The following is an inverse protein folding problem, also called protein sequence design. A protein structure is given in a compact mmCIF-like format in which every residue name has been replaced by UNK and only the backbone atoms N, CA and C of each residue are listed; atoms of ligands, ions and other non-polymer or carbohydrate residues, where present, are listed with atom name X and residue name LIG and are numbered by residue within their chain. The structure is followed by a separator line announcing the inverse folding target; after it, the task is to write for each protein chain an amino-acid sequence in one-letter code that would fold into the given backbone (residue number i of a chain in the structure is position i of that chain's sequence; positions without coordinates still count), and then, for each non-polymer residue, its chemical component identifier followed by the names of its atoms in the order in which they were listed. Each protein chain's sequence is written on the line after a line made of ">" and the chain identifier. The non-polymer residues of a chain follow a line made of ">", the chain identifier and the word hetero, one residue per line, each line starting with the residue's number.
data_IF_511564410061
#
_entry.id   IF_511564410061
#
_cell.length_a   1.000
_cell.length_b   1.000
_cell.length_c   1.000
_cell.angle_alpha   90.00
_cell.angle_beta   90.00
_cell.angle_gamma   90.00
#
_symmetry.space_group_name_H-M   'P 1'
#
loop_
_entity.id
_entity.type
_entity.pdbx_description
1 polymer ?
#
# COMPACT_ATOMS: atom_id res chain seq x y z
N UNK A 1 6.42 -14.20 -71.61
CA UNK A 1 6.03 -13.78 -70.71
C UNK A 1 6.24 -14.66 -69.14
N UNK A 2 7.23 -14.19 -68.20
CA UNK A 2 7.28 -14.52 -66.92
C UNK A 2 7.47 -13.38 -65.75
N UNK A 3 6.31 -13.58 -65.14
CA UNK A 3 6.25 -12.34 -63.77
C UNK A 3 7.40 -12.66 -62.89
N UNK A 4 7.91 -11.33 -62.18
CA UNK A 4 8.84 -11.67 -61.25
C UNK A 4 8.23 -11.41 -59.93
N UNK A 5 8.51 -12.50 -58.56
CA UNK A 5 8.41 -12.24 -57.59
C UNK A 5 8.23 -11.11 -56.64
N UNK A 6 7.05 -10.35 -55.91
CA UNK A 6 7.21 -9.40 -55.20
C UNK A 6 6.94 -9.62 -53.73
N UNK A 7 8.10 -8.99 -53.28
CA UNK A 7 8.37 -8.30 -51.75
C UNK A 7 7.23 -9.13 -50.47
N UNK A 8 8.37 -9.63 -49.77
CA UNK A 8 8.30 -9.70 -48.28
C UNK A 8 8.45 -9.24 -47.48
N UNK A 9 8.59 -7.62 -47.80
CA UNK A 9 8.98 -6.61 -46.84
C UNK A 9 8.15 -5.80 -45.84
N UNK A 10 6.56 -6.05 -45.98
CA UNK A 10 5.92 -5.20 -45.34
C UNK A 10 4.92 -5.87 -44.48
N UNK A 11 4.93 -6.95 -43.87
CA UNK A 11 4.33 -7.49 -42.67
C UNK A 11 4.72 -7.25 -41.26
N UNK A 12 6.27 -6.47 -41.24
CA UNK A 12 6.00 -6.07 -39.99
C UNK A 12 6.32 -4.67 -39.36
N UNK A 13 5.19 -3.96 -39.72
CA UNK A 13 5.17 -2.57 -39.15
C UNK A 13 3.82 -2.25 -38.88
N UNK A 14 2.81 -2.84 -38.43
CA UNK A 14 0.99 -2.91 -38.19
C UNK A 14 0.98 -3.39 -36.72
N UNK A 15 1.62 -3.24 -35.82
CA UNK A 15 1.12 -3.90 -34.48
C UNK A 15 2.19 -3.27 -33.25
N UNK A 16 1.99 -1.57 -33.58
CA UNK A 16 2.07 -1.11 -32.73
C UNK A 16 1.60 0.55 -32.47
N UNK A 17 0.21 0.18 -32.56
CA UNK A 17 -0.86 1.02 -32.15
C UNK A 17 -2.14 0.79 -31.29
N UNK A 18 -1.31 0.42 -30.04
CA UNK A 18 -1.78 0.26 -29.00
C UNK A 18 -2.20 1.84 -28.46
N UNK A 19 -3.66 1.77 -28.60
CA UNK A 19 -4.28 3.20 -28.48
C UNK A 19 -4.24 3.08 -26.82
N UNK A 20 -3.52 4.27 -26.26
CA UNK A 20 -3.09 4.69 -24.83
C UNK A 20 -4.49 5.25 -24.53
N UNK A 21 -5.37 4.36 -24.03
CA UNK A 21 -6.60 4.87 -23.20
C UNK A 21 -5.99 5.77 -21.67
N UNK A 22 -5.85 7.29 -21.99
CA UNK A 22 -5.38 8.19 -20.60
C UNK A 22 -6.38 7.46 -19.54
N UNK A 23 -6.89 6.68 -19.05
CA UNK A 23 -7.73 6.04 -18.15
C UNK A 23 -7.01 4.89 -17.07
N UNK A 24 -6.34 5.57 -15.91
CA UNK A 24 -6.42 4.58 -15.02
C UNK A 24 -7.02 3.35 -15.02
N UNK A 25 -6.37 2.34 -15.05
CA UNK A 25 -7.06 1.02 -15.19
C UNK A 25 -7.40 0.81 -13.92
N UNK A 26 -8.77 -0.06 -13.76
CA UNK A 26 -10.05 -0.34 -12.64
C UNK A 26 -9.24 -0.83 -12.10
N UNK A 27 -8.38 -2.19 -12.08
CA UNK A 27 -7.47 -2.97 -11.07
C UNK A 27 -6.26 -2.46 -11.05
N UNK A 28 -5.37 -2.75 -10.05
CA UNK A 28 -4.12 -2.26 -9.68
C UNK A 28 -2.75 -2.84 -9.93
N UNK A 29 -3.45 -4.39 -10.00
CA UNK A 29 -2.45 -5.31 -10.81
C UNK A 29 -3.09 -6.30 -12.06
N UNK A 30 -2.17 -7.12 -12.53
CA UNK A 30 -2.88 -7.59 -13.94
C UNK A 30 -3.94 -9.30 -12.85
N UNK A 31 -3.56 -9.71 -13.77
CA UNK A 31 -3.93 -11.42 -13.94
C UNK A 31 -2.97 -12.30 -12.79
N UNK A 32 -3.34 -13.13 -12.54
CA UNK A 32 -1.96 -13.61 -11.70
C UNK A 32 -1.05 -13.19 -11.17
N UNK A 33 -0.82 -12.24 -10.48
CA UNK A 33 0.01 -11.75 -9.57
C UNK A 33 0.28 -12.06 -8.28
N UNK A 34 1.26 -12.92 -7.98
CA UNK A 34 1.42 -13.21 -6.55
C UNK A 34 0.94 -12.01 -5.56
N UNK A 35 0.04 -13.03 -4.61
CA UNK A 35 -0.46 -12.81 -2.91
C UNK A 35 0.98 -12.86 -2.57
N UNK A 36 0.58 -11.95 -1.55
CA UNK A 36 1.75 -11.32 -0.43
C UNK A 36 0.47 -11.53 1.17
N UNK A 37 1.18 -11.91 2.22
CA UNK A 37 0.47 -11.62 3.00
C UNK A 37 1.44 -10.42 4.10
N UNK A 38 0.53 -9.70 4.37
CA UNK A 38 1.10 -7.94 4.65
C UNK A 38 0.89 -8.14 6.03
N UNK A 39 1.94 -7.90 6.96
CA UNK A 39 1.73 -7.51 8.44
C UNK A 39 0.91 -6.42 8.69
N UNK A 40 1.04 -5.75 7.69
CA UNK A 40 0.00 -4.25 7.84
C UNK A 40 -1.77 -5.18 7.94
N UNK A 41 -1.97 -6.31 7.21
CA UNK A 41 -3.51 -6.69 7.25
C UNK A 41 -3.60 -7.66 8.71
N UNK A 42 -2.37 -7.85 8.89
CA UNK A 42 -2.64 -8.34 10.44
C UNK A 42 -2.40 -7.29 11.77
N UNK A 43 -2.08 -5.97 11.67
CA UNK A 43 -1.76 -4.42 12.35
C UNK A 43 -3.72 -4.31 12.49
N UNK A 44 -4.34 -4.06 10.87
CA UNK A 44 -5.11 -3.66 11.06
C UNK A 44 -6.39 -4.45 11.57
N UNK A 45 -6.71 -5.76 11.12
CA UNK A 45 -7.10 -6.86 12.11
C UNK A 45 -6.70 -6.59 13.63
N UNK A 46 -5.51 -6.34 14.09
CA UNK A 46 -5.42 -6.36 15.78
C UNK A 46 -6.27 -4.73 16.28
N UNK A 47 -5.90 -4.05 15.43
CA UNK A 47 -6.55 -2.80 15.69
C UNK A 47 -8.16 -2.46 15.55
N UNK A 48 -8.47 -3.20 14.42
CA UNK A 48 -9.96 -3.61 13.77
C UNK A 48 -10.69 -3.92 14.98
N UNK A 49 -10.40 -5.32 15.10
CA UNK A 49 -10.96 -5.90 16.44
C UNK A 49 -11.31 -5.64 17.88
N UNK A 50 -9.79 -4.87 18.47
CA UNK A 50 -9.48 -4.48 19.36
C UNK A 50 -10.58 -2.89 19.62
N UNK A 51 -10.48 -1.95 19.05
CA UNK A 51 -11.74 -1.08 18.52
C UNK A 51 -12.92 -1.54 18.81
N UNK A 52 -13.56 -2.93 17.83
CA UNK A 52 -14.59 -2.71 17.80
C UNK A 52 -15.02 -3.63 19.14
N UNK A 53 -13.94 -4.35 20.02
CA UNK A 53 -14.28 -4.38 21.45
C UNK A 53 -14.67 -3.29 21.78
N UNK A 54 -13.79 -2.36 22.23
CA UNK A 54 -14.12 -1.39 23.17
C UNK A 54 -15.17 -0.53 22.80
N UNK A 55 -15.75 -0.45 21.59
CA UNK A 55 -16.50 0.45 20.84
C UNK A 55 -18.25 -0.57 21.35
N UNK A 56 -17.95 -1.85 21.08
CA UNK A 56 -18.82 -2.54 21.68
C UNK A 56 -19.45 -2.80 23.15
N UNK A 57 -18.71 -2.41 24.13
CA UNK A 57 -18.53 -2.33 25.70
C UNK A 57 -19.32 -1.45 25.68
N UNK A 58 -19.53 -0.28 24.87
CA UNK A 58 -20.00 1.18 25.50
C UNK A 58 -21.29 1.56 24.51
N UNK A 59 -21.46 0.64 23.46
CA UNK A 59 -22.38 1.10 22.42
C UNK A 59 -23.94 0.75 22.86
N UNK A 60 -24.37 -0.10 23.98
CA UNK A 60 -25.55 0.16 24.78
C UNK A 60 -25.36 0.12 26.50
N UNK A 61 -26.30 0.76 26.91
CA UNK A 61 -27.33 1.40 26.14
C UNK A 61 -26.36 3.14 25.46
N UNK A 62 -26.78 3.47 24.79
CA UNK A 62 -26.22 4.95 23.76
C UNK A 62 -25.84 5.96 24.91
N UNK A 63 -25.05 6.73 24.66
CA UNK A 63 -23.97 7.51 25.20
C UNK A 63 -25.52 8.66 25.33
N UNK A 64 -25.23 9.68 26.62
CA UNK A 64 -26.40 10.95 26.23
C UNK A 64 -26.00 12.11 24.99
N UNK A 65 -24.66 12.22 24.53
CA UNK A 65 -24.14 12.90 23.58
C UNK A 65 -24.87 11.76 22.45
N UNK A 66 -24.61 10.99 22.09
CA UNK A 66 -25.43 10.04 21.34
C UNK A 66 -27.34 9.88 21.16
N UNK A 67 -27.60 10.08 22.33
CA UNK A 67 -28.72 10.45 22.36
C UNK A 67 -29.27 12.17 21.50
N UNK A 68 -28.39 12.85 21.75
CA UNK A 68 -28.81 13.88 21.30
C UNK A 68 -28.43 14.17 20.06
N UNK A 69 -27.63 13.58 19.38
CA UNK A 69 -26.95 13.34 18.03
C UNK A 69 -28.25 12.15 17.11
N UNK A 70 -28.98 11.18 17.80
CA UNK A 70 -30.07 11.00 17.29
C UNK A 70 -31.42 11.47 16.77
N UNK A 71 -31.55 12.40 18.18
CA UNK A 71 -32.25 13.63 18.23
C UNK A 71 -32.26 14.78 17.36
N UNK A 72 -31.46 14.78 17.10
CA UNK A 72 -31.05 15.71 15.83
C UNK A 72 -31.40 15.21 14.58
N UNK A 73 -30.99 13.84 14.12
CA UNK A 73 -31.05 13.11 12.92
C UNK A 73 -32.33 13.31 12.64
N UNK A 74 -33.36 12.91 14.01
CA UNK A 74 -34.71 12.66 13.97
C UNK A 74 -35.41 14.36 13.46
N UNK A 75 -34.61 15.05 13.45
CA UNK A 75 -35.16 16.57 13.59
C UNK A 75 -34.92 16.61 11.63
N UNK A 76 -34.42 16.39 11.38
CA UNK A 76 -34.21 16.51 9.61
C UNK A 76 -34.94 16.41 8.91
N UNK A 77 -35.33 16.86 7.87
CA UNK A 77 -36.64 17.32 6.88
C UNK A 77 -36.77 15.38 6.52
N UNK A 78 -38.07 15.25 6.18
CA UNK A 78 -38.42 13.97 5.98
C UNK A 78 -37.66 13.39 3.98
N UNK A 79 -37.83 15.06 3.24
CA UNK A 79 -37.40 15.01 2.12
C UNK A 79 -36.05 14.90 1.53
N UNK A 80 -35.09 14.80 2.57
CA UNK A 80 -33.83 14.96 2.67
C UNK A 80 -33.24 13.21 2.68
N UNK A 81 -34.77 12.40 3.12
CA UNK A 81 -34.02 10.81 2.69
C UNK A 81 -33.86 10.28 1.60
N UNK A 82 -34.30 10.55 0.43
CA UNK A 82 -33.54 10.36 -0.86
C UNK A 82 -31.95 11.04 -0.90
N UNK A 83 -31.58 11.47 -0.22
CA UNK A 83 -30.18 11.99 -0.99
C UNK A 83 -29.67 10.73 0.62
N UNK A 84 -30.05 10.35 1.34
CA UNK A 84 -29.30 9.72 2.53
C UNK A 84 -29.53 8.08 2.28
N UNK A 85 -30.66 7.44 1.33
CA UNK A 85 -30.90 6.80 0.41
C UNK A 85 -29.76 6.52 -1.01
N UNK A 86 -29.48 7.62 -1.51
CA UNK A 86 -28.93 7.59 -2.70
C UNK A 86 -27.47 7.51 -1.78
N UNK A 87 -26.88 7.41 -0.99
CA UNK A 87 -25.68 7.45 -0.10
C UNK A 87 -25.23 5.90 0.24
N UNK A 88 -26.45 5.04 0.67
CA UNK A 88 -26.42 3.74 0.71
C UNK A 88 -26.58 2.81 -0.99
N UNK A 89 -27.49 3.61 -1.95
CA UNK A 89 -27.42 3.14 -3.35
C UNK A 89 -26.24 2.94 -3.78
N UNK A 90 -25.15 3.95 -3.64
CA UNK A 90 -23.88 4.55 -3.93
C UNK A 90 -22.94 3.38 -3.49
N UNK A 91 -23.42 2.82 -2.12
CA UNK A 91 -22.40 1.64 -1.47
C UNK A 91 -22.49 0.56 -2.31
N UNK A 92 -23.72 0.48 -2.11
CA UNK A 92 -24.24 -1.20 -2.37
C UNK A 92 -24.25 -1.23 -4.08
N UNK A 93 -24.67 -0.24 -4.92
CA UNK A 93 -23.92 -0.32 -6.43
C UNK A 93 -22.29 -0.11 -6.75
N UNK A 94 -21.58 0.63 -5.91
CA UNK A 94 -20.23 0.49 -6.12
C UNK A 94 -19.39 -1.44 -5.79
N UNK A 95 -19.88 -1.95 -4.78
CA UNK A 95 -19.50 -3.27 -4.55
C UNK A 95 -20.09 -4.28 -5.71
N UNK A 96 -21.17 -3.75 -5.98
CA UNK A 96 -21.69 -4.76 -7.21
C UNK A 96 -21.24 -4.39 -8.70
N UNK A 97 -20.27 -3.03 -8.81
CA UNK A 97 -19.93 -2.61 -9.82
C UNK A 97 -18.54 -3.62 -10.08
N UNK A 98 -17.90 -3.55 -8.44
CA UNK A 98 -16.56 -4.34 -8.55
C UNK A 98 -16.89 -5.75 -8.35
N UNK A 99 -17.42 -6.55 -7.90
CA UNK A 99 -18.05 -7.86 -8.17
C UNK A 99 -17.96 -8.17 -9.37
N UNK A 100 -19.28 -7.43 -10.39
CA UNK A 100 -19.39 -7.33 -11.55
C UNK A 100 -18.30 -7.12 -12.67
N UNK A 101 -17.34 -5.75 -12.50
CA UNK A 101 -16.19 -6.10 -13.34
C UNK A 101 -14.85 -7.31 -13.09
N UNK A 102 -15.13 -7.61 -11.43
CA UNK A 102 -14.59 -8.76 -11.01
C UNK A 102 -14.72 -9.94 -11.88
N UNK A 103 -15.79 -10.41 -11.89
CA UNK A 103 -16.45 -11.76 -12.84
C UNK A 103 -16.22 -11.33 -14.26
N UNK A 104 -16.77 -10.13 -14.76
CA UNK A 104 -16.48 -9.93 -16.29
C UNK A 104 -14.81 -10.21 -16.77
N UNK A 105 -14.28 -9.34 -16.06
CA UNK A 105 -12.81 -9.59 -16.12
C UNK A 105 -11.96 -10.79 -15.32
N UNK A 106 -12.74 -11.71 -15.32
CA UNK A 106 -12.53 -13.33 -14.91
C UNK A 106 -11.47 -13.07 -13.66
N UNK A 107 -11.64 -12.29 -12.65
CA UNK A 107 -11.18 -11.91 -11.78
C UNK A 107 -11.40 -12.48 -10.26
N UNK A 108 -11.15 -13.96 -10.57
CA UNK A 108 -11.52 -14.72 -9.40
C UNK A 108 -11.15 -14.56 -8.28
N UNK A 109 -10.18 -14.39 -8.25
CA UNK A 109 -8.89 -13.48 -6.99
C UNK A 109 -10.18 -12.67 -6.23
N UNK A 110 -9.86 -11.91 -6.37
CA UNK A 110 -10.91 -10.22 -6.25
C UNK A 110 -12.29 -10.39 -5.79
N UNK A 111 -12.94 -11.42 -6.42
CA UNK A 111 -14.14 -12.05 -6.71
C UNK A 111 -14.47 -12.82 -4.70
N UNK A 112 -13.51 -13.96 -5.00
CA UNK A 112 -13.57 -14.45 -3.62
C UNK A 112 -12.65 -13.58 -2.39
N UNK A 113 -12.01 -12.67 -2.69
CA UNK A 113 -11.91 -11.70 -1.77
C UNK A 113 -13.14 -10.84 -1.05
N UNK A 114 -13.67 -10.31 -2.23
CA UNK A 114 -14.91 -9.77 -1.45
C UNK A 114 -15.97 -10.22 -1.34
N UNK A 115 -16.44 -11.68 -1.63
CA UNK A 115 -17.21 -12.74 -1.03
C UNK A 115 -16.89 -13.45 -0.12
N UNK A 116 -15.65 -13.42 0.31
CA UNK A 116 -15.26 -14.33 1.63
C UNK A 116 -15.42 -13.30 2.78
N UNK A 117 -14.80 -11.67 2.44
CA UNK A 117 -14.92 -10.64 3.60
C UNK A 117 -16.68 -10.74 4.12
N UNK A 118 -17.45 -10.44 3.03
CA UNK A 118 -19.09 -10.11 2.91
C UNK A 118 -19.28 -11.13 3.74
N UNK A 119 -18.91 -12.88 3.94
CA UNK A 119 -19.90 -14.19 4.28
C UNK A 119 -19.38 -13.67 5.53
N UNK A 120 -18.00 -13.65 5.91
CA UNK A 120 -17.13 -13.54 7.16
C UNK A 120 -17.59 -12.20 8.15
N UNK A 121 -17.75 -11.26 7.70
CA UNK A 121 -18.27 -9.92 8.05
C UNK A 121 -19.58 -10.50 8.62
N UNK A 122 -20.65 -10.84 7.59
CA UNK A 122 -21.93 -11.18 8.11
C UNK A 122 -21.84 -12.15 9.23
N UNK A 123 -21.34 -13.39 9.53
CA UNK A 123 -21.13 -14.02 10.35
C UNK A 123 -20.52 -13.42 11.83
N UNK A 124 -19.28 -12.53 11.60
CA UNK A 124 -19.12 -11.48 12.63
C UNK A 124 -19.97 -10.71 13.25
N UNK A 125 -21.05 -9.68 12.42
CA UNK A 125 -22.34 -9.30 12.89
C UNK A 125 -22.96 -9.74 13.50
N UNK A 126 -23.38 -11.17 13.34
CA UNK A 126 -24.62 -12.14 14.01
C UNK A 126 -23.87 -12.42 15.34
N UNK A 127 -22.69 -12.98 15.05
CA UNK A 127 -22.08 -13.03 16.72
C UNK A 127 -21.92 -11.29 17.39
N UNK A 128 -21.70 -10.43 16.53
CA UNK A 128 -21.39 -8.93 17.70
C UNK A 128 -22.82 -9.33 18.37
N UNK A 129 -23.97 -9.11 17.56
CA UNK A 129 -25.68 -9.12 17.78
C UNK A 129 -25.66 -10.16 19.12
N UNK A 130 -25.28 -11.45 19.07
CA UNK A 130 -25.58 -12.02 19.72
C UNK A 130 -24.87 -12.03 21.08
N UNK A 131 -23.72 -11.31 21.20
CA UNK A 131 -22.62 -11.31 22.29
C UNK A 131 -22.96 -9.78 22.83
N UNK A 132 -24.04 -9.01 22.00
CA UNK A 132 -24.28 -7.04 22.69
C UNK A 132 -25.73 -7.48 23.54
N UNK A 133 -26.45 -7.99 22.09
CA UNK A 133 -28.29 -8.33 22.32
C UNK A 133 -28.52 -9.37 23.26
N UNK A 134 -27.47 -10.34 23.58
CA UNK A 134 -28.23 -11.77 23.86
C UNK A 134 -28.64 -12.35 22.93
N UNK A 135 -29.62 -12.21 22.24
CA UNK A 135 -30.39 -13.08 21.16
C UNK A 135 -29.93 -12.89 19.87
N UNK A 136 -29.90 -13.84 18.60
CA UNK A 136 -29.66 -13.53 17.53
C UNK A 136 -31.03 -12.89 16.63
N UNK A 137 -30.12 -12.26 15.79
CA UNK A 137 -31.16 -11.17 15.28
C UNK A 137 -32.24 -12.08 13.73
N UNK A 138 -33.07 -11.73 13.97
CA UNK A 138 -34.41 -11.56 12.80
C UNK A 138 -34.31 -11.54 11.26
N UNK A 139 -34.10 -12.20 10.35
CA UNK A 139 -33.76 -11.99 8.88
C UNK A 139 -34.17 -10.19 8.67
N UNK A 140 -35.16 -9.80 9.16
CA UNK A 140 -35.78 -8.50 8.65
C UNK A 140 -34.48 -7.31 9.46
N UNK A 141 -34.28 -7.71 10.45
CA UNK A 141 -33.12 -6.50 11.38
C UNK A 141 -31.76 -6.64 10.71
N UNK A 142 -31.41 -7.92 9.81
CA UNK A 142 -30.20 -8.18 9.42
C UNK A 142 -30.36 -7.37 7.98
N UNK A 143 -31.50 -7.58 6.90
CA UNK A 143 -31.76 -7.03 5.66
C UNK A 143 -32.24 -5.21 6.11
N UNK A 144 -32.89 -4.76 6.87
CA UNK A 144 -33.20 -4.13 7.18
C UNK A 144 -32.51 -2.24 7.88
N UNK A 145 -32.17 -3.13 9.04
CA UNK A 145 -31.96 -2.07 10.01
C UNK A 145 -32.95 -1.95 11.11
N UNK A 146 -32.92 -0.69 11.69
CA UNK A 146 -33.43 0.02 12.53
C UNK A 146 -33.00 0.09 14.06
N UNK A 147 -33.85 1.30 15.02
CA UNK A 147 -33.47 1.84 16.36
C UNK A 147 -33.51 0.07 16.89
N UNK A 148 -34.24 -1.38 16.53
CA UNK A 148 -34.20 -2.05 17.45
C UNK A 148 -33.62 -3.17 16.38
N UNK A 149 -32.81 -2.72 15.39
CA UNK A 149 -32.05 -3.72 14.50
C UNK A 149 -30.51 -4.70 15.14
N UNK A 150 -30.32 -4.88 14.92
CA UNK A 150 -29.15 -5.76 15.24
C UNK A 150 -27.89 -4.39 15.31
N UNK A 151 -27.15 -4.70 16.36
CA UNK A 151 -25.97 -4.13 16.73
C UNK A 151 -24.90 -4.88 16.64
N UNK A 152 -23.81 -4.95 15.25
CA UNK A 152 -23.86 -3.96 14.53
C UNK A 152 -24.63 -3.89 13.25
N UNK A 153 -25.22 -3.42 12.49
CA UNK A 153 -25.74 -3.76 11.22
C UNK A 153 -25.00 -4.54 9.98
N UNK A 154 -25.60 -5.51 10.21
CA UNK A 154 -25.18 -6.72 9.52
C UNK A 154 -24.86 -6.28 7.76
N UNK A 155 -25.66 -5.80 6.99
CA UNK A 155 -25.88 -5.10 5.75
C UNK A 155 -24.63 -4.33 5.76
N UNK A 156 -24.51 -3.06 6.45
CA UNK A 156 -23.27 -1.91 6.76
C UNK A 156 -21.90 -3.00 6.68
N UNK A 157 -22.05 -3.99 7.75
CA UNK A 157 -20.55 -4.97 8.28
C UNK A 157 -20.15 -5.51 6.60
N UNK A 158 -21.20 -6.14 6.05
CA UNK A 158 -20.98 -6.96 5.10
C UNK A 158 -20.66 -5.76 3.50
N UNK A 159 -21.13 -4.96 3.85
CA UNK A 159 -20.75 -3.80 2.40
C UNK A 159 -19.20 -3.16 2.71
N UNK A 160 -19.33 -2.73 4.01
CA UNK A 160 -17.73 -2.66 4.14
C UNK A 160 -16.93 -3.45 4.17
N UNK A 161 -16.80 -4.38 4.41
CA UNK A 161 -16.15 -5.80 4.45
C UNK A 161 -15.41 -5.76 3.12
N UNK A 162 -16.25 -5.69 1.81
CA UNK A 162 -16.39 -6.04 0.36
C UNK A 162 -15.83 -5.12 0.14
N UNK A 163 -15.92 -3.82 0.41
CA UNK A 163 -15.31 -2.25 -0.11
C UNK A 163 -13.79 -2.48 0.45
N UNK A 164 -13.85 -3.02 1.68
CA UNK A 164 -12.02 -2.92 2.41
C UNK A 164 -11.54 -4.31 1.95
N UNK A 165 -11.87 -5.15 1.78
CA UNK A 165 -11.41 -6.44 0.62
C UNK A 165 -10.97 -6.32 -0.95
N UNK A 166 -11.88 -5.41 -1.33
CA UNK A 166 -12.02 -4.69 -2.40
C UNK A 166 -10.22 -3.89 -3.09
N UNK A 167 -10.32 -3.00 -2.18
CA UNK A 167 -9.52 -1.45 -2.48
C UNK A 167 -8.33 -1.74 -2.39
N UNK A 168 -7.52 -3.13 -2.19
CA UNK A 168 -6.47 -2.98 -2.43
C UNK A 168 -6.10 -3.70 -4.04
N UNK A 169 -7.18 -4.55 -4.64
CA UNK A 169 -6.99 -5.20 -5.77
C UNK A 169 -7.49 -3.53 -6.58
N UNK A 170 -7.70 -2.14 -6.42
CA UNK A 170 -8.45 -1.26 -7.24
C UNK A 170 -7.23 -0.04 -7.34
N UNK A 171 -6.94 0.56 -8.70
CA UNK A 171 -6.51 1.91 -8.72
C UNK A 171 -6.82 3.14 -7.71
N UNK A 172 -6.23 4.47 -7.71
CA UNK A 172 -6.15 4.81 -6.56
C UNK A 172 -7.56 5.92 -6.87
N UNK A 173 -8.24 6.54 -7.76
CA UNK A 173 -9.26 7.02 -8.15
C UNK A 173 -10.39 5.93 -7.95
N UNK A 174 -10.39 4.90 -8.29
CA UNK A 174 -11.73 3.41 -7.87
C UNK A 174 -11.47 3.74 -6.60
N UNK A 175 -10.25 3.44 -5.42
CA UNK A 175 -10.16 2.75 -4.47
C UNK A 175 -10.34 4.30 -3.04
N UNK A 176 -10.92 5.33 -3.71
CA UNK A 176 -10.93 6.73 -3.46
C UNK A 176 -12.56 7.04 -3.81
N UNK A 177 -13.16 6.52 -4.91
CA UNK A 177 -14.72 6.52 -4.78
C UNK A 177 -15.32 5.22 -3.91
N UNK A 178 -14.36 4.64 -3.38
CA UNK A 178 -15.28 3.27 -3.09
C UNK A 178 -15.27 4.05 -0.85
N UNK A 179 -13.91 4.34 -0.86
CA UNK A 179 -14.13 5.08 0.55
C UNK A 179 -15.15 6.13 0.39
N UNK A 180 -15.72 7.15 -0.31
CA UNK A 180 -16.85 8.02 -0.42
C UNK A 180 -17.80 7.41 -0.31
N UNK A 181 -17.86 6.55 -1.14
CA UNK A 181 -18.92 5.56 -1.10
C UNK A 181 -19.33 4.86 0.39
N UNK A 182 -18.25 4.42 1.25
CA UNK A 182 -18.36 3.85 2.26
C UNK A 182 -19.30 4.31 3.61
N UNK A 183 -18.32 6.17 3.65
CA UNK A 183 -18.57 7.33 4.44
C UNK A 183 -20.26 7.52 4.10
N UNK A 184 -20.73 7.75 2.34
CA UNK A 184 -21.41 8.26 2.41
C UNK A 184 -23.05 7.14 2.48
N UNK A 185 -22.19 5.78 2.60
CA UNK A 185 -23.26 4.87 2.84
C UNK A 185 -23.86 4.76 4.04
N UNK A 186 -23.00 4.57 5.29
CA UNK A 186 -22.25 4.85 6.65
C UNK A 186 -23.41 6.00 7.36
N UNK A 187 -23.35 7.34 6.19
CA UNK A 187 -23.58 8.15 6.41
C UNK A 187 -25.40 8.13 6.78
N UNK A 188 -25.77 7.71 5.41
CA UNK A 188 -27.07 7.32 4.84
C UNK A 188 -27.90 6.19 5.96
N UNK A 189 -26.86 5.65 6.25
CA UNK A 189 -27.41 4.26 7.36
C UNK A 189 -28.01 5.23 8.72
N UNK A 190 -26.88 6.13 8.91
CA UNK A 190 -27.75 6.66 10.62
C UNK A 190 -27.88 8.18 10.14
N UNK A 191 -28.50 8.40 9.31
CA UNK A 191 -29.39 9.61 8.84
C UNK A 191 -30.71 9.05 8.59
N UNK A 192 -30.76 7.70 7.80
CA UNK A 192 -31.79 7.11 8.59
C UNK A 192 -32.62 6.34 9.16
N UNK A 193 -31.97 6.43 10.32
CA UNK A 193 -32.05 5.63 11.56
C UNK A 193 -32.61 4.25 11.78
N UNK A 194 -31.43 3.82 10.40
CA UNK A 194 -31.16 2.30 10.35
C UNK A 194 -29.77 1.50 11.27
N UNK A 195 -29.38 2.56 12.03
CA UNK A 195 -28.05 2.54 12.84
C UNK A 195 -27.98 3.93 13.88
N UNK A 196 -27.36 3.56 15.20
CA UNK A 196 -26.63 4.48 15.25
C UNK A 196 -25.37 5.07 15.45
N UNK A 197 -24.84 6.33 15.27
CA UNK A 197 -23.37 6.77 14.71
C UNK A 197 -22.47 5.77 15.49
N UNK A 198 -22.25 5.12 16.79
CA UNK A 198 -21.83 4.52 17.22
C UNK A 198 -21.80 3.15 16.78
N UNK A 199 -23.15 2.84 16.30
CA UNK A 199 -23.59 1.19 15.55
C UNK A 199 -22.64 1.53 14.42
N UNK A 200 -22.65 2.86 13.68
CA UNK A 200 -22.32 2.45 12.39
C UNK A 200 -20.24 2.44 12.09
N UNK A 201 -20.02 2.98 13.47
CA UNK A 201 -18.60 2.96 13.70
C UNK A 201 -17.78 1.48 14.13
N UNK A 202 -18.60 1.18 14.82
CA UNK A 202 -18.52 -0.34 14.74
C UNK A 202 -18.68 -1.35 13.77
N UNK A 203 -19.83 -1.33 13.03
CA UNK A 203 -20.34 -2.12 11.75
C UNK A 203 -18.49 -1.81 11.06
N UNK A 204 -18.25 -0.90 10.90
CA UNK A 204 -17.25 -0.16 10.06
C UNK A 204 -16.05 -1.71 10.53
N UNK A 205 -16.00 -1.38 11.73
CA UNK A 205 -14.57 -2.16 12.66
C UNK A 205 -14.80 -3.18 12.60
N UNK A 206 -15.71 -3.96 13.05
CA UNK A 206 -16.29 -5.44 12.35
C UNK A 206 -15.86 -5.82 10.88
N UNK A 207 -16.64 -5.34 9.52
CA UNK A 207 -16.12 -5.33 8.25
C UNK A 207 -15.22 -4.73 8.32
N UNK A 208 -14.42 -4.29 8.92
CA UNK A 208 -12.59 -4.01 8.52
C UNK A 208 -11.88 -5.41 9.27
N UNK A 209 -12.34 -5.84 10.53
CA UNK A 209 -11.69 -7.08 10.83
C UNK A 209 -11.84 -8.42 9.81
N UNK A 210 -12.92 -7.97 9.51
CA UNK A 210 -13.63 -9.45 8.14
C UNK A 210 -12.63 -9.43 6.99
N UNK A 211 -12.19 -7.94 6.41
CA UNK A 211 -11.35 -7.74 5.71
C UNK A 211 -9.97 -8.09 5.53
N UNK A 212 -9.09 -7.79 6.82
CA UNK A 212 -8.64 -7.65 7.10
C UNK A 212 -7.71 -9.45 7.43
N UNK A 213 -8.90 -10.20 8.01
CA UNK A 213 -8.64 -11.71 8.39
C UNK A 213 -8.58 -12.11 6.86
N UNK A 214 -9.41 -11.82 5.88
CA UNK A 214 -9.52 -12.53 4.67
C UNK A 214 -7.91 -12.27 4.24
N UNK A 215 -7.21 -11.06 4.13
CA UNK A 215 -6.15 -10.87 3.66
C UNK A 215 -5.05 -11.44 4.11
N UNK A 216 -5.18 -11.36 5.74
CA UNK A 216 -4.10 -11.78 6.21
C UNK A 216 -3.94 -13.40 5.83
N UNK A 217 -5.14 -14.38 5.54
CA UNK A 217 -5.05 -15.88 5.17
C UNK A 217 -4.99 -16.13 4.14
N UNK A 218 -5.70 -15.48 3.01
CA UNK A 218 -5.50 -15.52 1.56
C UNK A 218 -4.25 -14.63 1.09
N UNK A 219 -3.69 -13.51 2.01
CA UNK A 219 -2.70 -12.56 1.19
C UNK A 219 -3.70 -11.35 0.02
N UNK A 220 -3.29 -10.54 -0.46
CA UNK A 220 -3.83 -9.46 -1.33
C UNK A 220 -2.83 -9.04 -2.53
N UNK A 221 -3.31 -9.22 -3.46
CA UNK A 221 -2.49 -9.11 -5.25
C UNK A 221 -2.23 -7.35 -4.98
N UNK A 222 -2.00 -6.96 -4.09
CA UNK A 222 -1.56 -5.61 -3.83
C UNK A 222 -0.01 -5.66 -3.42
N UNK A 223 0.77 -4.90 -4.10
CA UNK A 223 1.75 -4.09 -4.02
C UNK A 223 3.11 -3.81 -4.64
N UNK A 224 3.07 -5.11 -5.13
CA UNK A 224 4.61 -5.08 -5.92
C UNK A 224 4.05 -4.89 -7.25
N UNK A 225 4.97 -4.19 -8.08
CA UNK A 225 5.30 -3.85 -9.27
C UNK A 225 5.96 -5.40 -10.13
N UNK A 226 5.45 -6.04 -11.00
CA UNK A 226 6.32 -7.16 -12.08
C UNK A 226 6.86 -6.47 -12.53
N UNK A 227 8.38 -7.27 -12.52
CA UNK A 227 9.84 -6.82 -13.47
C UNK A 227 8.99 -6.47 -14.98
N UNK A 228 8.03 -6.87 -15.65
CA UNK A 228 7.75 -5.76 -16.88
C UNK A 228 6.99 -4.75 -16.62
N UNK A 229 6.38 -4.16 -15.32
CA UNK A 229 5.79 -2.77 -14.89
C UNK A 229 6.28 -2.41 -13.72
N UNK A 230 8.17 -2.53 -13.85
CA UNK A 230 9.45 -1.90 -13.91
C UNK A 230 9.83 -1.96 -14.97
N UNK A 231 10.11 -2.44 -15.70
CA UNK A 231 10.97 -2.24 -17.48
C UNK A 231 9.65 -1.12 -17.91
N UNK A 232 8.36 -0.80 -17.91
CA UNK A 232 7.62 0.09 -18.52
C UNK A 232 7.49 1.13 -17.91
N UNK A 233 7.61 1.43 -16.48
CA UNK A 233 8.28 2.39 -15.29
C UNK A 233 9.41 3.23 -15.63
N UNK A 234 10.87 1.93 -15.86
CA UNK A 234 11.59 2.95 -16.09
C UNK A 234 11.94 3.58 -17.86
N UNK A 235 11.09 3.11 -18.93
CA UNK A 235 10.74 3.36 -20.16
C UNK A 235 9.95 5.20 -20.07
N UNK A 236 9.28 4.77 -19.09
CA UNK A 236 8.45 5.65 -18.82
C UNK A 236 9.16 7.81 -18.22
N UNK A 237 10.37 6.34 -17.65
CA UNK A 237 11.30 7.59 -16.58
C UNK A 237 12.42 7.62 -17.99
N UNK A 238 12.53 7.71 -19.28
CA UNK A 238 13.54 7.83 -19.89
C UNK A 238 14.53 7.29 -20.28
N UNK A 239 14.62 5.54 -19.49
CA UNK A 239 15.83 4.76 -19.02
C UNK A 239 15.32 3.58 -19.86
N UNK A 240 16.01 2.86 -20.67
CA UNK A 240 15.81 1.31 -21.08
C UNK A 240 17.00 0.80 -19.88
N UNK A 241 16.30 -0.54 -19.66
CA UNK A 241 16.90 -1.80 -19.00
C UNK A 241 16.65 -3.20 -19.41
N UNK A 242 17.81 -4.00 -19.59
CA UNK A 242 17.60 -5.38 -20.01
C UNK A 242 17.75 -6.24 -18.75
N UNK A 243 17.22 -7.44 -19.22
CA UNK A 243 17.95 -8.61 -18.50
C UNK A 243 17.37 -8.36 -16.73
N UNK A 244 15.75 -7.55 -16.84
CA UNK A 244 15.68 -7.53 -15.31
C UNK A 244 15.52 -9.01 -14.89
N UNK A 245 15.76 -8.86 -13.39
CA UNK A 245 15.56 -10.05 -12.47
C UNK A 245 15.83 -9.67 -11.01
N UNK A 246 14.77 -10.30 -10.66
CA UNK A 246 14.56 -10.11 -9.05
C UNK A 246 15.40 -10.08 -8.24
N UNK A 247 16.25 -9.19 -7.44
CA UNK A 247 16.71 -9.07 -6.39
C UNK A 247 16.55 -9.51 -5.00
N UNK A 248 17.62 -9.99 -3.98
CA UNK A 248 17.28 -10.77 -3.07
C UNK A 248 16.27 -9.87 -1.74
N UNK A 249 15.41 -10.50 -1.61
CA UNK A 249 14.23 -10.37 -1.42
C UNK A 249 14.49 -10.02 0.72
N UNK A 250 13.53 -8.71 0.48
CA UNK A 250 13.58 -8.41 2.17
C UNK A 250 12.24 -8.37 2.19
N UNK A 251 11.49 -9.22 3.17
CA UNK A 251 10.29 -9.06 3.82
C UNK A 251 9.53 -7.76 3.80
N UNK A 252 8.61 -7.37 3.42
CA UNK A 252 7.95 -6.07 3.76
C UNK A 252 9.18 -4.43 3.74
N UNK A 253 10.23 -4.89 2.71
CA UNK A 253 11.16 -3.77 2.30
C UNK A 253 10.47 -3.63 0.54
N UNK A 254 11.11 -2.49 -0.42
CA UNK A 254 11.12 -2.40 -1.51
C UNK A 254 11.38 -3.18 -2.41
N UNK A 255 10.69 -3.23 -3.86
CA UNK A 255 11.19 -4.30 -4.42
C UNK A 255 12.15 -3.94 -4.92
N UNK A 256 13.43 -4.88 -5.21
CA UNK A 256 15.03 -4.45 -5.94
C UNK A 256 14.85 -5.43 -7.08
N UNK A 257 14.80 -4.94 -7.96
CA UNK A 257 15.21 -5.35 -9.23
C UNK A 257 16.70 -5.27 -9.89
N UNK A 258 17.55 -5.98 -10.35
CA UNK A 258 19.04 -5.70 -11.13
C UNK A 258 18.79 -5.87 -13.04
N UNK A 259 19.22 -5.20 -13.42
CA UNK A 259 19.63 -5.29 -14.90
C UNK A 259 20.39 -5.18 -15.22
N UNK A 260 20.68 -4.68 -16.74
CA UNK A 260 21.85 -4.09 -17.57
C UNK A 260 21.20 -2.69 -18.30
N UNK A 261 21.76 -1.56 -18.30
CA UNK A 261 21.14 -0.80 -19.08
C UNK A 261 22.07 -0.78 -20.31
N UNK A 262 21.37 0.33 -21.24
CA UNK A 262 22.14 0.75 -22.87
C UNK A 262 23.33 0.60 -22.95
N UNK A 263 24.20 1.18 -22.11
CA UNK A 263 25.83 0.62 -22.06
C UNK A 263 26.53 -0.59 -21.57
N UNK A 264 25.88 -1.40 -21.18
CA UNK A 264 25.75 -2.62 -20.34
C UNK A 264 26.04 -2.73 -18.76
N UNK A 265 25.92 -1.47 -18.55
CA UNK A 265 26.38 -1.33 -16.50
C UNK A 265 25.61 -2.06 -15.93
N UNK A 266 25.54 -2.36 -14.67
CA UNK A 266 24.46 -3.32 -13.83
C UNK A 266 23.73 -1.84 -13.29
N UNK A 267 22.52 -1.87 -13.56
CA UNK A 267 21.85 -1.00 -12.55
C UNK A 267 21.24 -2.02 -11.82
N UNK A 268 20.75 -1.33 -10.49
CA UNK A 268 20.02 -1.80 -9.34
C UNK A 268 18.84 -0.97 -9.04
N UNK A 269 17.36 -1.70 -8.86
CA UNK A 269 16.62 -0.38 -9.04
C UNK A 269 15.26 -1.02 -7.82
N UNK A 270 14.98 0.32 -6.96
CA UNK A 270 14.68 -0.38 -5.88
C UNK A 270 13.16 1.09 -6.37
N UNK A 271 12.05 -0.29 -6.43
CA UNK A 271 11.02 0.27 -6.48
C UNK A 271 9.98 0.03 -5.16
N UNK A 272 9.44 1.97 -5.03
CA UNK A 272 8.60 2.05 -3.45
C UNK A 272 7.48 0.94 -3.82
N UNK A 273 6.81 0.13 -3.85
CA UNK A 273 5.54 -0.46 -4.44
C UNK A 273 4.47 0.10 -3.56
N UNK A 274 2.99 0.03 -3.28
CA UNK A 274 1.88 0.43 -2.65
C UNK A 274 2.04 -0.20 -1.29
N UNK A 275 2.52 -0.93 -0.75
CA UNK A 275 2.09 -1.13 0.23
C UNK A 275 3.77 -1.63 1.53
N UNK A 276 4.85 -0.63 0.97
CA UNK A 276 5.70 -0.33 1.92
C UNK A 276 5.39 0.46 3.04
N UNK A 277 4.48 1.20 3.11
CA UNK A 277 3.47 2.00 4.27
C UNK A 277 2.85 1.27 5.62
N UNK A 278 2.75 -0.16 5.48
CA UNK A 278 1.94 -0.74 6.55
C UNK A 278 2.27 -0.97 7.63
N UNK A 279 3.49 -1.93 7.30
CA UNK A 279 5.14 -2.42 8.32
C UNK A 279 5.14 -1.10 9.30
N UNK A 280 5.02 0.10 8.77
CA UNK A 280 5.91 0.80 9.56
C UNK A 280 4.93 1.92 10.54
N UNK A 281 3.44 1.98 10.11
CA UNK A 281 2.37 2.69 10.71
C UNK A 281 2.49 1.90 12.06
N UNK A 282 3.08 0.26 12.33
CA UNK A 282 2.76 -0.23 13.87
C UNK A 282 4.05 0.18 14.17
N UNK A 283 5.61 0.87 13.60
CA UNK A 283 6.37 1.08 14.37
C UNK A 283 6.42 2.23 14.76
N UNK A 284 5.52 3.15 14.50
CA UNK A 284 5.63 4.46 14.65
C UNK A 284 4.59 4.47 15.13
N UNK A 285 3.19 3.74 15.54
CA UNK A 285 1.97 3.95 16.55
C UNK A 285 2.86 3.65 17.97
N UNK A 286 3.58 2.51 17.77
CA UNK A 286 4.52 2.24 18.74
C UNK A 286 5.62 2.95 19.26
N UNK A 287 6.54 3.67 18.41
CA UNK A 287 7.27 4.87 18.80
C UNK A 287 6.50 5.97 19.05
N UNK A 288 5.56 6.65 18.52
CA UNK A 288 5.16 7.66 19.38
C UNK A 288 3.97 7.40 20.70
N UNK A 289 3.65 6.39 20.81
CA UNK A 289 3.05 6.01 22.41
C UNK A 289 4.31 5.66 23.13
N UNK A 290 5.52 5.05 22.83
CA UNK A 290 6.44 4.65 23.98
C UNK A 290 8.05 5.95 23.92
N UNK A 291 8.28 6.52 22.28
CA UNK A 291 8.89 7.80 22.44
C UNK A 291 8.69 8.92 22.62
N UNK A 292 8.24 9.93 23.96
CA UNK A 292 8.09 11.15 23.78
C UNK A 292 9.11 11.90 23.03
N UNK A 293 9.33 12.60 21.74
CA UNK A 293 9.81 13.45 21.11
C UNK A 293 10.12 12.86 19.73
N UNK A 294 9.80 14.15 19.06
CA UNK A 294 9.62 14.49 17.30
C UNK A 294 8.34 13.20 16.13
N UNK A 295 7.42 14.06 16.57
CA UNK A 295 6.09 13.46 15.48
C UNK A 295 6.51 14.04 14.26
N UNK A 296 7.39 12.77 13.08
CA UNK A 296 8.02 12.83 11.87
C UNK A 296 6.85 12.96 11.29
N UNK A 297 6.40 13.69 10.30
CA UNK A 297 5.10 13.82 9.76
C UNK A 297 5.74 12.41 8.56
N UNK A 298 4.54 11.64 8.82
CA UNK A 298 4.60 10.75 7.32
C UNK A 298 5.30 10.83 6.32
N UNK A 299 5.82 10.35 5.73
CA UNK A 299 6.91 10.84 4.13
C UNK A 299 5.72 9.73 2.95
N UNK A 300 5.73 10.79 1.97
CA UNK A 300 4.71 10.27 0.43
C UNK A 300 5.97 9.13 -0.02
N UNK A 301 6.04 8.12 -1.06
CA UNK A 301 6.76 7.42 -1.75
C UNK A 301 7.48 8.22 -2.55
N UNK A 302 7.00 9.30 -2.72
CA UNK A 302 7.90 10.13 -3.34
C UNK A 302 9.28 10.42 -2.97
N UNK A 303 8.60 11.15 -1.50
CA UNK A 303 9.68 11.79 -0.83
C UNK A 303 10.62 10.46 -0.14
N UNK A 304 10.25 9.56 0.01
CA UNK A 304 11.53 8.85 0.15
C UNK A 304 12.15 8.62 -1.13
N UNK A 305 12.01 8.20 -2.45
CA UNK A 305 12.55 8.39 -3.81
C UNK A 305 13.26 9.48 -3.89
N UNK A 306 12.79 10.84 -3.61
CA UNK A 306 13.18 11.84 -3.60
C UNK A 306 14.58 11.79 -2.69
N UNK A 307 14.47 11.72 -1.26
CA UNK A 307 15.31 11.71 -0.14
C UNK A 307 16.30 10.49 -0.47
N UNK A 308 16.42 9.68 -0.70
CA UNK A 308 17.37 8.84 -1.02
C UNK A 308 17.87 9.15 -2.36
N UNK A 309 17.47 9.63 -3.67
CA UNK A 309 18.08 10.27 -4.56
C UNK A 309 18.65 11.84 -4.13
N UNK A 310 18.52 12.77 -3.60
CA UNK A 310 19.16 13.93 -3.38
C UNK A 310 20.00 13.57 -1.89
N UNK A 311 20.20 12.38 -1.16
CA UNK A 311 21.16 12.21 -0.27
C UNK A 311 22.40 11.78 -0.98
N UNK A 312 21.76 10.96 -1.89
CA UNK A 312 22.86 9.58 -2.51
C UNK A 312 23.67 10.75 -3.87
N UNK A 313 23.73 11.80 -4.46
CA UNK A 313 23.18 12.83 -4.72
C UNK A 313 24.24 13.62 -4.80
N UNK A 314 24.24 14.02 -3.03
CA UNK A 314 25.10 14.75 -2.10
C UNK A 314 26.08 13.86 -1.96
N UNK A 315 26.12 12.73 -1.72
CA UNK A 315 27.12 12.17 -0.97
C UNK A 315 28.03 12.02 -2.64
N UNK A 316 27.59 11.45 -3.68
CA UNK A 316 28.48 11.83 -4.62
C UNK A 316 29.07 13.06 -5.05
N UNK A 317 28.46 14.17 -4.63
CA UNK A 317 29.07 15.75 -5.01
C UNK A 317 30.29 15.94 -4.00
N UNK A 318 30.32 14.91 -3.26
CA UNK A 318 30.93 15.67 -1.71
C UNK A 318 32.18 14.17 -2.28
N UNK A 319 32.27 13.58 -3.05
CA UNK A 319 33.12 12.88 -3.24
C UNK A 319 33.15 11.35 -2.83
N UNK A 320 32.31 11.05 -1.73
CA UNK A 320 32.30 9.80 -1.16
C UNK A 320 32.14 8.75 -2.46
N UNK A 321 32.11 7.40 -2.47
CA UNK A 321 32.11 5.45 -3.23
C UNK A 321 30.73 5.75 -2.73
N UNK A 322 29.67 6.45 -3.52
CA UNK A 322 28.52 6.00 -3.82
C UNK A 322 28.00 5.29 -5.24
N UNK A 323 26.93 4.96 -5.37
CA UNK A 323 26.05 4.50 -6.56
C UNK A 323 25.87 5.51 -7.56
N UNK A 324 26.14 5.40 -8.75
CA UNK A 324 25.65 7.15 -9.65
C UNK A 324 23.97 6.69 -9.64
N UNK A 325 23.32 7.77 -9.24
CA UNK A 325 22.19 7.52 -9.39
C UNK A 325 21.29 7.98 -11.10
N UNK A 326 20.77 6.92 -12.02
CA UNK A 326 20.41 7.08 -12.75
C UNK A 326 18.96 7.81 -13.55
N UNK A 327 18.32 7.71 -12.56
CA UNK A 327 16.92 7.86 -12.53
C UNK A 327 16.28 7.77 -10.92
N UNK A 328 15.48 8.67 -10.97
CA UNK A 328 14.74 8.85 -9.23
C UNK A 328 13.43 9.60 -9.62
N UNK A 329 12.33 8.64 -9.66
CA UNK A 329 10.62 9.43 -9.72
C UNK A 329 9.46 8.56 -9.71
N UNK A 330 8.38 9.41 -9.89
CA UNK A 330 7.40 8.46 -9.77
C UNK A 330 6.86 8.51 -11.31
N UNK A 331 5.75 7.27 -11.43
CA UNK A 331 5.54 6.92 -12.64
C UNK A 331 3.86 7.49 -12.72
N UNK A 332 3.21 7.93 -13.94
CA UNK A 332 1.34 7.62 -14.04
C UNK A 332 0.85 6.49 -13.59
N UNK A 333 1.39 5.71 -13.04
CA UNK A 333 0.51 4.66 -12.03
C UNK A 333 0.88 4.43 -10.71
N UNK A 334 1.53 6.13 -9.92
CA UNK A 334 1.86 5.91 -8.78
C UNK A 334 2.61 5.09 -7.97
N UNK A 335 3.98 4.26 -9.02
CA UNK A 335 4.64 3.35 -8.04
C UNK A 335 6.00 4.74 -8.15
N UNK A 336 7.03 4.55 -7.16
CA UNK A 336 8.12 5.19 -7.14
C UNK A 336 9.17 4.42 -6.86
N UNK A 337 10.01 5.12 -7.83
CA UNK A 337 11.05 4.26 -8.13
C UNK A 337 12.61 5.02 -7.86
N UNK A 338 14.24 4.50 -7.75
CA UNK A 338 15.01 4.78 -8.05
C UNK A 338 16.24 3.75 -8.26
N UNK A 339 16.68 4.07 -9.47
CA UNK A 339 17.40 3.04 -10.43
C UNK A 339 18.88 3.85 -9.80
N UNK A 340 20.00 2.88 -9.63
CA UNK A 340 21.23 3.25 -9.48
C UNK A 340 22.29 2.39 -10.27
N UNK A 341 23.73 3.28 -10.71
CA UNK A 341 24.50 2.13 -11.29
C UNK A 341 25.26 1.59 -10.54
N UNK A 342 25.06 0.56 -9.92
CA UNK A 342 25.52 -0.19 -8.83
C UNK A 342 26.54 -1.64 -9.46
N UNK A 343 27.76 -1.86 -9.92
CA UNK A 343 28.75 -2.73 -9.99
C UNK A 343 29.18 -3.07 -8.69
N UNK A 344 28.84 -2.74 -7.77
CA UNK A 344 29.66 -3.68 -6.23
C UNK A 344 28.79 -4.67 -6.15
N UNK A 345 29.62 -5.61 -5.37
CA UNK A 345 28.65 -7.14 -4.80
C UNK A 345 29.21 -6.83 -3.41
N UNK A 346 27.62 -6.74 -3.18
CA UNK A 346 27.17 -6.65 -1.70
C UNK A 346 27.96 -7.51 -0.78
N UNK A 347 28.77 -6.76 0.21
CA UNK A 347 29.58 -7.91 1.45
C UNK A 347 28.81 -8.88 2.16
N UNK A 348 27.46 -9.03 2.43
CA UNK A 348 26.75 -10.04 2.88
C UNK A 348 26.65 -11.25 1.80
N UNK A 349 27.48 -11.36 0.99
CA UNK A 349 27.78 -11.92 -0.22
C UNK A 349 29.28 -12.41 -0.91
N UNK A 350 29.99 -11.28 0.00
CA UNK A 350 31.72 -11.62 -0.17
C UNK A 350 32.06 -12.83 0.77
N UNK A 351 33.05 -13.05 0.52
CA UNK A 351 33.81 -14.25 1.44
C UNK A 351 34.74 -13.40 2.26
N UNK A 352 34.35 -14.28 3.62
CA UNK A 352 35.03 -13.27 4.78
C UNK A 352 36.17 -12.76 4.48
N UNK A 353 37.11 -13.18 4.05
CA UNK A 353 38.48 -12.55 3.65
C UNK A 353 38.62 -11.67 3.08
N UNK A 354 37.27 -11.05 2.34
CA UNK A 354 37.35 -10.12 1.10
C UNK A 354 36.74 -8.73 2.32
N UNK A 355 36.22 -9.66 3.55
CA UNK A 355 34.76 -8.72 4.19
C UNK A 355 36.25 -8.18 5.16
N UNK A 356 36.85 -8.81 5.38
CA UNK A 356 37.79 -8.43 6.55
C UNK A 356 38.82 -7.38 6.03
N UNK A 357 39.20 -7.81 4.97
CA UNK A 357 40.57 -6.98 4.22
C UNK A 357 39.63 -5.33 3.74
N UNK A 358 38.16 -5.39 3.70
CA UNK A 358 37.73 -4.16 3.49
C UNK A 358 37.28 -3.30 4.70
N UNK A 359 37.57 -4.05 5.80
CA UNK A 359 37.03 -3.34 7.25
C UNK A 359 37.28 -1.72 7.52
N UNK A 360 38.71 -1.60 7.18
CA UNK A 360 39.41 -0.23 7.19
C UNK A 360 38.85 0.66 5.82
N UNK A 361 38.85 0.52 5.28
CA UNK A 361 37.39 0.91 4.08
C UNK A 361 36.60 1.32 4.59
N UNK A 362 35.58 0.27 4.86
CA UNK A 362 34.27 0.26 5.60
C UNK A 362 34.10 1.73 6.33
N UNK A 363 35.48 1.83 7.40
CA UNK A 363 35.00 2.69 8.69
C UNK A 363 35.61 3.92 8.17
N UNK A 364 36.53 4.30 6.88
CA UNK A 364 36.75 5.89 6.24
C UNK A 364 35.81 6.06 6.21
N UNK A 365 34.54 4.99 4.98
CA UNK A 365 33.98 5.69 3.67
C UNK A 365 32.84 6.38 5.37
N UNK A 366 32.15 5.36 6.25
CA UNK A 366 31.73 5.85 7.11
C UNK A 366 32.41 7.69 7.82
N UNK A 367 33.38 7.81 8.38
CA UNK A 367 34.18 9.05 8.90
C UNK A 367 34.07 9.63 7.69
N UNK A 368 34.07 10.05 6.18
CA UNK A 368 33.90 10.62 5.28
C UNK A 368 31.91 10.89 5.13
N UNK A 369 31.25 9.89 5.53
CA UNK A 369 30.18 10.51 5.10
C UNK A 369 29.51 11.21 6.55
N UNK A 370 30.49 10.85 7.77
CA UNK A 370 29.75 12.05 8.88
C UNK A 370 31.06 13.12 8.74
N UNK A 371 31.64 13.37 8.35
CA UNK A 371 32.61 14.59 7.72
C UNK A 371 31.67 15.74 6.75
N UNK A 372 31.10 14.50 6.10
CA UNK A 372 29.93 14.87 5.01
C UNK A 372 28.72 15.71 6.03
N UNK A 373 28.73 16.01 7.08
CA UNK A 373 27.12 16.11 8.11
C UNK A 373 26.11 15.02 7.44
N UNK A 374 26.46 13.81 6.88
CA UNK A 374 25.60 12.51 6.70
C UNK A 374 25.76 11.85 7.98
N UNK A 375 24.38 11.08 8.56
CA UNK A 375 24.59 9.91 9.11
C UNK A 375 24.09 8.38 8.49
N UNK A 376 24.66 7.81 8.30
CA UNK A 376 23.95 6.63 7.67
C UNK A 376 22.53 5.85 8.07
N UNK A 377 22.52 5.64 9.54
CA UNK A 377 21.16 5.54 10.23
C UNK A 377 21.34 3.53 10.33
N UNK A 378 21.95 3.11 9.91
CA UNK A 378 21.70 1.91 9.61
C UNK A 378 23.22 0.73 9.26
N UNK A 379 23.83 0.57 9.50
CA UNK A 379 25.11 0.02 9.15
C UNK A 379 24.81 -1.58 9.34
N UNK A 380 24.60 -1.63 7.96
CA UNK A 380 24.33 -3.34 7.95
C UNK A 380 25.48 -4.09 6.20
N UNK A 381 25.78 -5.08 6.47
CA UNK A 381 26.70 -5.57 5.54
C UNK A 381 26.41 -5.31 4.38
N UNK A 382 24.59 -5.42 3.98
CA UNK A 382 24.25 -5.14 2.56
C UNK A 382 24.15 -3.87 2.36
N UNK A 383 24.81 -2.65 3.00
CA UNK A 383 24.87 -1.02 3.16
C UNK A 383 26.14 -0.95 2.19
N UNK A 384 27.00 -1.88 2.21
CA UNK A 384 28.37 -2.07 1.58
C UNK A 384 28.35 -2.93 0.57
N UNK A 385 29.10 -2.46 -0.46
CA UNK A 385 29.75 -3.73 -1.60
C UNK A 385 31.29 -3.57 -1.76
N UNK A 386 31.86 -4.55 -2.33
CA UNK A 386 33.45 -4.20 -3.25
C UNK A 386 33.06 -4.15 -4.50
N UNK A 387 33.43 -3.56 -5.48
CA UNK A 387 33.32 -2.86 -6.62
C UNK A 387 34.33 -3.26 -7.33
N UNK A 388 34.89 -4.28 -8.59
CA UNK A 388 35.44 -4.97 -8.84
C UNK A 388 37.14 -4.52 -8.99
N UNK A 389 37.11 -2.87 -8.91
CA UNK A 389 38.65 -2.00 -8.53
C UNK A 389 39.12 -2.28 -7.15
N UNK A 390 38.13 -3.04 -6.48
CA UNK A 390 38.65 -3.22 -5.13
C UNK A 390 38.19 -2.04 -4.04
N UNK A 391 37.17 -0.97 -4.54
CA UNK A 391 36.66 0.48 -3.98
C UNK A 391 35.52 -0.10 -3.03
N UNK A 392 35.43 -0.06 -1.75
CA UNK A 392 34.40 -0.40 -0.86
C UNK A 392 33.45 0.80 -1.43
N UNK A 393 32.00 0.52 -1.80
CA UNK A 393 31.14 1.07 -2.37
C UNK A 393 30.04 1.42 -0.99
N UNK A 394 29.31 2.72 -0.76
CA UNK A 394 28.35 2.58 0.23
C UNK A 394 27.56 2.71 -1.06
N UNK A 395 26.59 1.32 -0.95
CA UNK A 395 24.85 0.89 -1.71
C UNK A 395 24.27 1.78 -1.15
N UNK A 396 23.89 2.02 0.02
CA UNK A 396 22.26 2.58 0.45
C UNK A 396 22.13 3.37 1.78
N UNK A 397 21.39 4.52 0.94
CA UNK A 397 21.48 5.87 1.62
C UNK A 397 19.75 5.91 1.62
N UNK A 398 19.04 4.93 1.84
CA UNK A 398 17.95 5.24 1.63
C UNK A 398 17.23 5.39 3.57
N UNK A 399 18.28 5.07 4.27
CA UNK A 399 18.09 5.36 6.14
C UNK A 399 18.89 6.72 6.43
N UNK A 400 19.90 7.20 5.23
CA UNK A 400 20.93 8.09 5.68
C UNK A 400 20.18 9.57 6.00
N UNK A 401 20.23 10.40 7.07
CA UNK A 401 19.79 11.51 7.69
C UNK A 401 21.04 12.58 7.57
N UNK A 402 20.73 13.90 7.57
CA UNK A 402 21.44 14.90 7.14
C UNK A 402 21.63 15.68 9.13
N UNK A 403 22.82 15.66 9.40
CA UNK A 403 22.89 15.87 10.48
C UNK A 403 22.75 17.24 11.27
N UNK A 404 22.16 17.46 12.13
CA UNK A 404 21.87 18.68 12.45
C UNK A 404 22.91 19.58 13.04
N UNK A 405 23.20 20.56 12.65
CA UNK A 405 24.65 21.35 12.64
C UNK A 405 24.45 21.86 14.55
N UNK A 406 23.41 22.04 15.12
CA UNK A 406 23.50 22.16 16.43
C UNK A 406 24.21 21.08 17.68
N UNK A 407 24.33 20.12 17.20
CA UNK A 407 25.28 18.93 17.90
C UNK A 407 26.36 19.19 17.99
N UNK A 408 27.10 20.01 17.00
CA UNK A 408 28.10 20.46 16.97
C UNK A 408 28.95 21.36 17.75
N UNK A 409 28.07 22.05 18.56
CA UNK A 409 28.43 22.86 19.47
C UNK A 409 28.47 22.70 21.04
N UNK A 410 28.22 21.46 21.54
CA UNK A 410 28.44 20.64 22.66
C UNK A 410 29.42 19.58 22.50
N UNK A 411 30.81 20.39 22.76
CA UNK A 411 32.18 19.45 22.87
C UNK A 411 33.02 20.90 23.51
#
# INVERSE_FOLDING_TARGET
>A
MANPPTSAAHRGMLTALSVHGSGAPFFSSPRGSTRERSVSDGVLLVLSALGAGLIGLVAIPPSGFESAVIGLVAAFPSWLGFVWRLGIAILVGWILAVAYIAAARARWDVLLDVCAAAVLGLGLALLGARILDGTWPDLSAVLVGGRTGSVPLATLVMASAAGFAAAPHLAVPYRRFGRIAVVAGVGGAVMLDATTPTGGILSLLVGGSAAALVHVVLGSSAGRPTLAEVAEAMVELGTEVDGLAEGPHTRGGPLVATGLDRSGAKVRIKVYGRDARDAQLLSRAWRLLWMRGSAVVARSREQYVEREGFVTLLARSRSLAVPEVVVAGRTGRGDALIAVRDAAKPLSVCDRPDVEDSLPAIWQSVGQLHAAGMVHGALEPDAFGLRPDGVVELRDLGTAELGNHEAARIR
#
